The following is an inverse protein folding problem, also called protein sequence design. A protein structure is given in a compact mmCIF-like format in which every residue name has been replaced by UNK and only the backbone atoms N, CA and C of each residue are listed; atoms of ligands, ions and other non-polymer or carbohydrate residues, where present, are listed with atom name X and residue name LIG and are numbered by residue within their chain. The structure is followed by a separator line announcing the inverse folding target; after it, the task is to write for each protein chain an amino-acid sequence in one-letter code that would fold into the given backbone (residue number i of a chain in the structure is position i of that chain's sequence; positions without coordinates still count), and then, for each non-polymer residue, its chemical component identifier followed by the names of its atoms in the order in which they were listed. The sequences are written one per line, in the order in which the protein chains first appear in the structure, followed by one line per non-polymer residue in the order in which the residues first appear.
data_IF_175731762974
#
_entry.id   IF_175731762974
#
_cell.length_a   1.000
_cell.length_b   1.000
_cell.length_c   1.000
_cell.angle_alpha   90.00
_cell.angle_beta   90.00
_cell.angle_gamma   90.00
#
_symmetry.space_group_name_H-M   'P 1'
#
loop_
_entity.id
_entity.type
_entity.pdbx_description
1 polymer ?
#
# COMPACT_ATOMS: atom_id res chain seq x y z
N UNK A 1 -34.92 -7.46 48.56
CA UNK A 1 -33.83 -6.61 47.43
C UNK A 1 -34.83 -7.49 46.12
N UNK A 2 -35.70 -7.64 45.23
CA UNK A 2 -35.82 -8.53 44.51
C UNK A 2 -35.46 -8.87 43.62
N UNK A 3 -35.81 -10.36 43.07
CA UNK A 3 -35.06 -10.94 42.00
C UNK A 3 -34.82 -10.08 40.92
N UNK A 4 -35.92 -9.37 40.13
CA UNK A 4 -35.75 -8.40 39.34
C UNK A 4 -34.92 -7.59 39.04
N UNK A 5 -34.24 -6.70 40.29
CA UNK A 5 -33.34 -6.04 39.98
C UNK A 5 -31.92 -6.53 40.02
N UNK A 6 -32.05 -8.10 40.35
CA UNK A 6 -30.31 -8.73 40.18
C UNK A 6 -30.55 -9.84 38.80
N UNK A 7 -31.49 -9.97 38.09
CA UNK A 7 -31.82 -10.01 36.71
C UNK A 7 -31.04 -8.34 35.76
N UNK A 8 -31.46 -7.80 35.86
CA UNK A 8 -31.46 -6.33 35.24
C UNK A 8 -29.90 -5.54 35.85
N UNK A 9 -29.22 -6.13 36.67
CA UNK A 9 -27.81 -5.72 37.24
C UNK A 9 -27.30 -7.28 36.10
N UNK A 10 -27.70 -7.94 36.06
CA UNK A 10 -26.90 -9.55 35.43
C UNK A 10 -26.86 -9.34 33.72
N UNK A 11 -28.10 -8.70 33.64
CA UNK A 11 -27.82 -8.02 32.45
C UNK A 11 -27.43 -6.97 31.40
N UNK A 12 -27.09 -6.04 32.64
CA UNK A 12 -26.06 -4.83 32.57
C UNK A 12 -24.54 -5.08 32.35
N UNK A 13 -24.15 -5.91 33.39
CA UNK A 13 -23.00 -6.73 33.34
C UNK A 13 -22.42 -7.68 32.14
N UNK A 14 -23.28 -8.38 31.53
CA UNK A 14 -23.13 -8.92 30.46
C UNK A 14 -22.98 -7.91 29.30
N UNK A 15 -23.56 -7.03 29.19
CA UNK A 15 -23.45 -6.06 28.36
C UNK A 15 -22.35 -5.52 28.04
N UNK A 16 -21.93 -4.92 29.53
CA UNK A 16 -20.85 -3.87 29.63
C UNK A 16 -19.69 -5.00 29.08
N UNK A 17 -19.59 -6.51 29.75
CA UNK A 17 -18.28 -7.20 29.15
C UNK A 17 -18.28 -7.47 27.81
N UNK A 18 -19.85 -7.37 27.01
CA UNK A 18 -19.58 -7.97 25.41
C UNK A 18 -18.93 -6.25 25.04
N UNK A 19 -19.74 -5.58 25.66
CA UNK A 19 -19.22 -4.19 24.76
C UNK A 19 -17.17 -3.83 24.70
N UNK A 20 -17.36 -3.91 26.10
CA UNK A 20 -15.51 -3.85 26.26
C UNK A 20 -14.77 -4.64 25.05
N UNK A 21 -15.02 -6.13 25.15
CA UNK A 21 -14.89 -7.04 24.25
C UNK A 21 -14.52 -6.62 23.34
N UNK A 22 -16.11 -6.18 22.51
CA UNK A 22 -16.42 -5.71 21.46
C UNK A 22 -15.12 -4.32 20.95
N UNK A 23 -14.92 -3.22 21.62
CA UNK A 23 -14.53 -2.38 21.61
C UNK A 23 -12.64 -2.71 21.69
N UNK A 24 -12.46 -3.73 22.45
CA UNK A 24 -11.03 -4.11 22.41
C UNK A 24 -10.61 -5.13 21.10
N UNK A 25 -11.20 -6.20 20.63
CA UNK A 25 -11.70 -6.89 19.49
C UNK A 25 -10.99 -5.91 18.16
N UNK A 26 -12.12 -5.37 18.07
CA UNK A 26 -12.89 -4.81 16.51
C UNK A 26 -12.09 -3.64 15.91
N UNK A 27 -11.13 -2.83 16.95
CA UNK A 27 -10.00 -1.95 16.13
C UNK A 27 -9.03 -3.04 16.02
N UNK A 28 -8.71 -3.74 16.61
CA UNK A 28 -7.53 -5.20 16.10
C UNK A 28 -7.76 -5.60 15.20
N UNK A 29 -9.49 -6.35 14.51
CA UNK A 29 -9.83 -6.90 13.10
C UNK A 29 -9.83 -5.81 12.05
N UNK A 30 -10.04 -4.94 12.80
CA UNK A 30 -9.88 -3.46 11.15
C UNK A 30 -8.62 -3.27 11.42
N UNK A 31 -7.53 -3.18 12.11
CA UNK A 31 -6.07 -2.29 11.90
C UNK A 31 -5.42 -4.18 11.35
N UNK A 32 -5.91 -5.20 11.45
CA UNK A 32 -5.13 -6.30 10.47
C UNK A 32 -5.88 -5.92 8.65
N UNK A 33 -6.87 -5.67 8.96
CA UNK A 33 -7.54 -5.73 7.26
C UNK A 33 -7.04 -4.00 6.85
N UNK A 34 -6.87 -3.20 7.38
CA UNK A 34 -6.44 -1.97 7.00
C UNK A 34 -4.73 -2.14 6.66
N UNK A 35 -3.89 -2.76 7.80
CA UNK A 35 -2.73 -3.34 7.29
C UNK A 35 -2.06 -4.24 6.19
N UNK A 36 -3.05 -5.20 6.15
CA UNK A 36 -3.00 -6.07 4.83
C UNK A 36 -3.35 -5.39 3.69
N UNK A 37 -4.51 -4.47 3.38
CA UNK A 37 -4.55 -3.64 2.73
C UNK A 37 -3.13 -2.96 2.07
N UNK A 38 -2.50 -2.29 3.39
CA UNK A 38 -1.46 -1.34 2.96
C UNK A 38 -0.54 -2.57 2.43
N UNK A 39 -0.11 -3.02 2.73
CA UNK A 39 1.07 -4.46 2.44
C UNK A 39 0.70 -4.82 0.97
N UNK A 40 -0.35 -4.71 0.70
CA UNK A 40 -1.12 -5.16 -0.59
C UNK A 40 -0.67 -4.54 -2.02
N UNK A 41 -0.88 -2.70 -1.83
CA UNK A 41 -0.30 -1.93 -1.86
C UNK A 41 1.04 -1.83 -2.53
N UNK A 42 1.78 -2.20 -1.41
CA UNK A 42 3.46 -1.69 -1.19
C UNK A 42 3.44 -3.08 -1.79
N UNK A 43 3.41 -4.37 -2.20
CA UNK A 43 3.99 -5.42 -3.09
C UNK A 43 3.87 -5.08 -4.75
N UNK A 44 2.65 -4.32 -5.00
CA UNK A 44 1.92 -4.30 -6.16
C UNK A 44 2.67 -3.03 -6.74
N UNK A 45 2.96 -2.10 -5.47
CA UNK A 45 3.62 -1.11 -6.04
C UNK A 45 5.44 -1.26 -6.09
N UNK A 46 5.83 -2.28 -5.27
CA UNK A 46 7.54 -2.88 -5.71
C UNK A 46 7.17 -3.46 -6.78
N UNK A 47 6.21 -4.29 -7.09
CA UNK A 47 6.98 -4.77 -8.70
C UNK A 47 6.26 -4.12 -9.89
N UNK A 48 5.66 -2.99 -9.84
CA UNK A 48 5.41 -2.08 -10.67
C UNK A 48 6.83 -1.47 -10.67
N UNK A 49 7.49 -0.96 -9.91
CA UNK A 49 9.10 -0.20 -9.86
C UNK A 49 10.23 -1.52 -10.96
N UNK A 50 9.75 -2.68 -9.95
CA UNK A 50 10.68 -3.83 -10.82
C UNK A 50 10.76 -3.69 -12.31
N UNK A 51 9.53 -4.11 -12.22
CA UNK A 51 9.13 -4.15 -14.10
C UNK A 51 9.51 -2.75 -14.96
N UNK A 52 9.19 -1.35 -14.50
CA UNK A 52 9.36 -0.79 -14.60
C UNK A 52 11.13 0.06 -15.07
N UNK A 53 12.13 -0.46 -13.73
CA UNK A 53 13.28 -0.65 -13.89
C UNK A 53 14.15 -1.49 -14.82
N UNK A 54 13.52 -2.51 -15.21
CA UNK A 54 14.08 -3.32 -16.00
C UNK A 54 13.41 -3.12 -17.39
N UNK A 55 12.57 -2.63 -17.51
CA UNK A 55 12.21 -2.21 -19.39
C UNK A 55 13.12 -0.79 -19.50
N UNK A 56 13.07 0.33 -18.45
CA UNK A 56 13.98 1.27 -18.54
C UNK A 56 15.26 1.18 -18.69
N UNK A 57 16.30 -0.02 -18.28
CA UNK A 57 17.31 -0.33 -18.25
C UNK A 57 17.71 -0.98 -19.94
N UNK A 58 16.23 -1.96 -20.24
CA UNK A 58 16.21 -2.51 -21.82
C UNK A 58 16.46 -1.37 -23.14
N UNK A 59 15.01 -0.90 -22.07
CA UNK A 59 15.07 0.89 -23.91
C UNK A 59 16.06 1.59 -23.18
N UNK A 60 16.69 2.35 -22.08
CA UNK A 60 17.84 3.16 -21.80
C UNK A 60 17.37 4.36 -21.85
N UNK A 61 15.85 4.72 -21.63
CA UNK A 61 15.11 5.53 -21.36
C UNK A 61 14.04 5.87 -20.88
N UNK A 62 13.39 6.92 -20.04
CA UNK A 62 12.15 7.03 -20.02
C UNK A 62 11.02 7.28 -20.70
N UNK A 63 10.27 6.06 -21.52
CA UNK A 63 9.46 6.66 -22.76
C UNK A 63 8.18 6.25 -22.25
N UNK A 64 6.92 6.20 -23.10
CA UNK A 64 6.16 5.63 -22.92
C UNK A 64 5.51 4.64 -22.92
N UNK A 65 6.88 3.73 -23.06
CA UNK A 65 6.66 2.34 -23.18
C UNK A 65 6.36 1.32 -21.79
N UNK A 66 7.55 2.27 -20.96
CA UNK A 66 8.52 2.19 -19.68
C UNK A 66 6.94 2.30 -18.56
N UNK A 67 6.50 3.84 -19.27
CA UNK A 67 5.08 4.02 -18.22
C UNK A 67 3.97 3.14 -18.46
N UNK A 68 3.12 2.57 -19.52
CA UNK A 68 2.58 1.73 -19.94
C UNK A 68 2.77 0.85 -19.04
N UNK A 69 4.22 -0.29 -19.29
CA UNK A 69 4.27 -1.30 -18.65
C UNK A 69 3.98 -1.05 -17.14
N UNK A 70 4.36 -0.23 -16.61
CA UNK A 70 4.22 0.05 -14.99
C UNK A 70 2.80 0.21 -14.70
N UNK A 71 2.07 0.90 -15.65
CA UNK A 71 0.74 0.96 -15.53
C UNK A 71 0.07 -0.49 -15.96
N UNK A 72 0.08 -1.12 -16.37
CA UNK A 72 -0.41 -2.68 -16.39
C UNK A 72 -0.04 -3.60 -15.48
N UNK A 73 1.60 -3.18 -15.20
CA UNK A 73 1.66 -3.93 -13.83
C UNK A 73 1.13 -3.84 -12.38
N UNK A 74 0.87 -2.02 -12.20
CA UNK A 74 -0.42 -1.78 -11.27
C UNK A 74 -1.97 -2.37 -11.07
N UNK A 75 -2.30 -2.07 -12.82
CA UNK A 75 -3.87 -2.78 -13.18
C UNK A 75 -3.58 -4.07 -12.76
N UNK A 76 -2.33 -4.97 -13.31
CA UNK A 76 -2.65 -6.49 -12.45
C UNK A 76 -2.53 -7.08 -11.12
N UNK A 77 -1.87 -5.86 -10.25
CA UNK A 77 -2.26 -6.03 -8.92
C UNK A 77 -3.41 -5.52 -8.18
N UNK A 78 -4.53 -5.08 -9.10
CA UNK A 78 -5.74 -4.24 -8.94
C UNK A 78 -5.40 -2.86 -8.26
N UNK A 79 -4.53 -2.52 -8.82
CA UNK A 79 -4.16 -0.94 -8.15
C UNK A 79 -4.33 0.12 -9.55
N UNK A 80 -4.94 1.37 -9.23
CA UNK A 80 -5.14 2.30 -9.99
C UNK A 80 -4.28 3.41 -10.50
N UNK A 81 -2.93 3.15 -11.85
CA UNK A 81 -2.27 3.65 -11.97
C UNK A 81 -2.06 5.38 -11.65
N UNK A 82 -3.04 6.08 -11.71
CA UNK A 82 -3.59 7.33 -11.49
C UNK A 82 -3.23 7.78 -10.09
N UNK A 83 -3.26 7.12 -9.85
CA UNK A 83 -2.49 6.96 -7.42
C UNK A 83 -1.68 7.43 -7.11
N UNK A 84 -0.81 7.02 -8.27
CA UNK A 84 0.72 6.65 -8.71
C UNK A 84 1.64 8.17 -9.25
N UNK A 85 2.36 8.15 -8.10
CA UNK A 85 3.76 9.46 -8.86
C UNK A 85 4.70 8.34 -9.15
N UNK A 86 4.95 8.62 -10.51
CA UNK A 86 6.16 8.00 -11.22
C UNK A 86 7.24 8.94 -11.32
N UNK A 87 8.45 8.21 -10.80
CA UNK A 87 9.74 8.97 -11.30
C UNK A 87 10.72 8.00 -11.63
N UNK A 88 11.40 8.28 -12.78
CA UNK A 88 12.15 7.42 -13.53
C UNK A 88 13.74 8.29 -13.67
N UNK A 89 14.75 8.06 -12.84
CA UNK A 89 16.00 8.79 -13.45
C UNK A 89 17.46 8.28 -12.72
N UNK A 90 18.42 8.26 -13.84
CA UNK A 90 18.19 9.65 -15.07
C UNK A 90 17.30 9.41 -16.37
N UNK A 91 16.36 10.39 -16.84
CA UNK A 91 16.00 10.06 -17.92
C UNK A 91 16.35 9.44 -19.41
N UNK A 92 17.54 9.00 -19.44
CA UNK A 92 18.66 8.42 -20.44
C UNK A 92 19.58 8.12 -19.77
N UNK A 93 20.27 6.86 -20.49
CA UNK A 93 21.07 5.97 -19.49
C UNK A 93 21.81 5.01 -20.37
N UNK A 94 23.06 4.86 -21.08
CA UNK A 94 24.27 4.65 -21.85
C UNK A 94 24.29 2.92 -20.96
N UNK A 95 25.30 2.13 -21.74
CA UNK A 95 25.22 0.53 -21.44
C UNK A 95 25.70 0.67 -20.10
N UNK A 96 25.25 -0.18 -18.68
CA UNK A 96 26.12 -0.47 -17.63
C UNK A 96 25.76 0.95 -16.48
N UNK A 97 24.99 1.78 -17.40
CA UNK A 97 24.50 2.95 -16.01
C UNK A 97 23.41 2.51 -15.56
N UNK A 98 23.09 3.25 -14.13
CA UNK A 98 22.03 3.13 -13.10
C UNK A 98 20.54 3.73 -14.00
N UNK A 99 19.63 3.49 -14.09
CA UNK A 99 18.37 4.10 -13.94
C UNK A 99 17.24 3.75 -13.05
N UNK A 100 16.97 4.34 -12.53
CA UNK A 100 16.44 4.22 -11.37
C UNK A 100 14.76 4.53 -11.33
N UNK A 101 13.85 3.88 -11.41
CA UNK A 101 12.21 3.93 -11.18
C UNK A 101 12.06 4.03 -9.64
N UNK A 102 11.01 5.23 -9.40
CA UNK A 102 10.59 5.54 -8.29
C UNK A 102 8.97 5.70 -7.89
N UNK A 103 8.17 5.00 -7.71
CA UNK A 103 6.66 4.70 -6.95
C UNK A 103 6.42 5.63 -5.80
N UNK A 104 5.21 6.57 -5.91
CA UNK A 104 5.07 6.90 -4.60
C UNK A 104 3.88 7.62 -4.69
N UNK A 105 3.21 6.72 -3.66
CA UNK A 105 1.64 6.87 -3.10
C UNK A 105 1.57 7.34 -1.87
N UNK A 106 0.05 7.67 -1.75
CA UNK A 106 -0.27 8.44 -0.69
C UNK A 106 -1.61 7.25 -0.31
N UNK A 107 -1.68 7.31 1.14
CA UNK A 107 -2.90 6.56 1.73
C UNK A 107 -2.87 6.75 3.23
N UNK A 108 -4.54 6.91 3.32
CA UNK A 108 -4.38 7.12 4.77
C UNK A 108 -5.36 5.83 5.46
N UNK A 109 -4.49 5.43 6.71
CA UNK A 109 -4.60 4.29 7.23
C UNK A 109 -5.40 5.11 8.61
N UNK A 110 -6.97 4.31 8.71
CA UNK A 110 -7.95 4.67 9.57
C UNK A 110 -8.45 3.51 10.48
N UNK A 111 -8.04 3.21 11.65
CA UNK A 111 -8.34 1.95 12.86
C UNK A 111 -9.32 3.00 13.73
N UNK A 112 -10.67 2.41 13.21
CA UNK A 112 -11.48 3.28 14.35
C UNK A 112 -11.25 3.50 15.97
N UNK A 113 -11.57 4.25 16.63
CA UNK A 113 -11.38 4.41 18.19
C UNK A 113 -9.95 4.63 18.55
N UNK A 114 -9.00 4.12 17.41
CA UNK A 114 -7.48 4.40 17.68
C UNK A 114 -7.16 5.95 16.91
N UNK A 115 -7.20 5.67 16.10
CA UNK A 115 -6.29 6.85 15.17
C UNK A 115 -6.28 6.53 13.74
N UNK A 116 -6.20 7.93 12.95
CA UNK A 116 -6.30 8.25 11.72
C UNK A 116 -4.60 8.96 11.02
N UNK A 117 -4.21 8.35 10.33
CA UNK A 117 -2.70 9.05 9.74
C UNK A 117 -2.73 9.17 8.46
N UNK A 118 -2.05 9.84 7.53
CA UNK A 118 -1.78 10.07 6.08
C UNK A 118 -0.36 8.79 6.29
N UNK A 119 -0.25 8.69 5.38
CA UNK A 119 1.15 7.55 5.02
C UNK A 119 1.21 7.64 3.95
N UNK A 120 3.19 7.64 3.32
CA UNK A 120 3.27 8.07 1.93
C UNK A 120 3.96 6.72 1.83
N UNK A 121 3.62 6.28 0.72
CA UNK A 121 4.67 4.67 0.24
C UNK A 121 5.27 5.49 -0.80
N UNK A 122 6.58 4.54 -0.34
CA UNK A 122 8.03 4.63 -1.52
C UNK A 122 8.19 3.41 -2.11
N UNK A 123 8.57 3.34 -3.48
CA UNK A 123 8.80 1.98 -3.92
C UNK A 123 10.30 2.46 -4.60
N UNK A 124 11.35 1.66 -4.72
CA UNK A 124 12.13 2.67 -5.39
C UNK A 124 12.92 0.96 -6.11
N UNK A 125 13.03 1.04 -7.25
CA UNK A 125 14.27 0.13 -7.91
C UNK A 125 15.26 0.15 -9.06
N UNK A 126 16.39 0.06 -9.20
CA UNK A 126 17.40 0.19 -10.02
C UNK A 126 17.68 -0.91 -11.32
N UNK A 127 17.52 -0.67 -12.27
CA UNK A 127 18.12 -1.28 -13.13
C UNK A 127 19.02 -0.51 -14.54
N UNK A 128 19.62 -1.66 -15.04
CA UNK A 128 20.93 -0.83 -15.79
C UNK A 128 20.74 -0.64 -17.09
N UNK A 129 21.00 0.09 -17.59
CA UNK A 129 21.32 0.41 -19.07
C UNK A 129 21.60 -0.78 -19.91
N UNK A 130 21.03 -1.08 -21.33
CA UNK A 130 21.31 -2.17 -21.96
C UNK A 130 21.42 -1.77 -23.28
N UNK A 131 21.72 -0.33 -23.72
CA UNK A 131 21.48 0.01 -24.40
C UNK A 131 23.29 0.75 -24.77
N UNK A 132 23.73 0.16 -26.07
CA UNK A 132 24.92 0.98 -26.30
C UNK A 132 25.02 2.09 -27.09
N UNK A 133 24.07 3.11 -27.62
CA UNK A 133 23.44 4.44 -28.55
C UNK A 133 24.28 5.55 -27.63
#
# INVERSE_FOLDING_TARGET
MSRAYRDRQRGQETLQAMLAVAFMLLPVLLGIIELGGLIHVWIGQQSAAAIGARVAGERGEDDALVRDRIGVELRAGGLDPARFQIRVTPAYVRWGQPITVQLVSRRQLAIPFLFSRDLTLTSSYVGRGEVNH
#
